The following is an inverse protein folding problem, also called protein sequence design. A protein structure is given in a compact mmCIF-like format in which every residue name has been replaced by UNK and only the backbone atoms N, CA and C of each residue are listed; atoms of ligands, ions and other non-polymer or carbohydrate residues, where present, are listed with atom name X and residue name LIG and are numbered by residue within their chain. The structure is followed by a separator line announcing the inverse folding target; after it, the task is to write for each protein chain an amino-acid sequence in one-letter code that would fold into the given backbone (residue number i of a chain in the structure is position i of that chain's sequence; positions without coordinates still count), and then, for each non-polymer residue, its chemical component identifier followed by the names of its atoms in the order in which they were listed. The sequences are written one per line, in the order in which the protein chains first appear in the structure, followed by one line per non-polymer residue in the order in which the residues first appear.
data_IF_308648605374
#
_entry.id   IF_308648605374
#
_cell.length_a   1.000
_cell.length_b   1.000
_cell.length_c   1.000
_cell.angle_alpha   90.00
_cell.angle_beta   90.00
_cell.angle_gamma   90.00
#
_symmetry.space_group_name_H-M   'P 1'
#
loop_
_entity.id
_entity.type
_entity.pdbx_description
1 polymer ?
#
# COMPACT_ATOMS: atom_id res chain seq x y z
N UNK A 1 67.17 41.92 -14.93
CA UNK A 1 66.74 43.12 -13.86
C UNK A 1 65.70 42.19 -13.44
N UNK A 2 65.62 41.89 -12.34
CA UNK A 2 64.39 41.14 -11.35
C UNK A 2 63.30 40.87 -11.32
N UNK A 3 62.93 39.48 -11.31
CA UNK A 3 61.29 39.01 -11.67
C UNK A 3 60.78 39.41 -10.06
N UNK A 4 59.57 40.40 -9.94
CA UNK A 4 59.47 40.30 -8.70
C UNK A 4 58.71 39.26 -8.46
N UNK A 5 58.47 38.61 -7.50
CA UNK A 5 57.65 37.59 -7.48
C UNK A 5 56.16 37.57 -7.41
N UNK A 6 55.25 37.67 -7.87
CA UNK A 6 53.87 37.66 -8.57
C UNK A 6 52.83 37.58 -7.43
N UNK A 7 53.26 36.94 -6.35
CA UNK A 7 52.18 36.60 -5.57
C UNK A 7 53.11 36.53 -3.74
N UNK A 8 52.67 37.65 -3.01
CA UNK A 8 52.94 37.82 -1.42
C UNK A 8 52.82 36.76 -0.46
N UNK A 9 54.04 35.90 -0.01
CA UNK A 9 53.67 34.36 0.49
C UNK A 9 52.69 34.94 2.20
N UNK A 10 52.47 35.76 2.32
CA UNK A 10 51.07 35.91 3.46
C UNK A 10 50.22 36.19 2.93
N UNK A 11 49.38 35.87 1.81
CA UNK A 11 48.32 36.01 1.71
C UNK A 11 48.10 34.59 0.67
N UNK A 12 48.90 34.04 0.19
CA UNK A 12 48.45 32.59 0.56
C UNK A 12 48.41 31.89 1.67
N UNK A 13 49.29 32.14 2.71
CA UNK A 13 49.04 31.67 4.14
C UNK A 13 47.61 31.99 4.84
N UNK A 14 46.69 32.69 4.51
CA UNK A 14 45.50 33.83 5.03
C UNK A 14 44.74 32.68 4.07
N UNK A 15 44.96 32.50 3.11
CA UNK A 15 44.23 31.46 2.28
C UNK A 15 43.84 29.89 2.44
N UNK A 16 44.83 29.78 2.85
CA UNK A 16 44.98 28.17 3.22
C UNK A 16 44.77 27.87 4.96
N UNK A 17 44.50 29.07 5.72
CA UNK A 17 43.84 29.64 7.19
C UNK A 17 42.57 29.33 6.93
N UNK A 18 42.03 30.10 6.24
CA UNK A 18 40.53 30.23 5.90
C UNK A 18 40.01 28.68 4.87
N UNK A 19 40.73 27.93 4.24
CA UNK A 19 40.42 26.82 3.74
C UNK A 19 39.87 25.94 4.71
N UNK A 20 41.71 25.70 5.93
CA UNK A 20 41.58 24.88 6.74
C UNK A 20 40.54 25.21 7.99
N UNK A 21 40.40 26.16 8.34
CA UNK A 21 38.62 26.67 9.09
C UNK A 21 37.56 25.90 8.56
N UNK A 22 37.48 26.11 7.38
CA UNK A 22 36.02 25.71 6.84
C UNK A 22 35.98 24.07 6.65
N UNK A 23 37.34 23.03 6.27
CA UNK A 23 37.30 21.86 6.56
C UNK A 23 37.07 21.45 7.77
N UNK A 24 37.31 22.47 8.88
CA UNK A 24 37.22 22.05 10.22
C UNK A 24 36.07 22.34 10.57
N UNK A 25 35.22 23.54 9.92
CA UNK A 25 33.82 23.37 10.64
C UNK A 25 32.82 22.74 9.93
N UNK A 26 33.26 21.81 8.37
CA UNK A 26 32.40 20.55 8.02
C UNK A 26 33.02 19.56 8.81
N UNK A 27 33.89 19.27 9.12
CA UNK A 27 34.11 17.53 9.83
C UNK A 27 33.86 17.92 11.42
N UNK A 28 33.49 18.55 12.01
CA UNK A 28 32.69 18.98 13.12
C UNK A 28 31.17 19.11 12.61
N UNK A 29 30.52 19.32 12.01
CA UNK A 29 28.86 19.27 11.38
C UNK A 29 28.96 17.49 11.26
N UNK A 30 29.89 17.11 10.94
CA UNK A 30 29.73 16.03 10.11
C UNK A 30 29.74 14.73 11.66
N UNK A 31 30.50 15.06 12.57
CA UNK A 31 30.81 14.39 13.76
C UNK A 31 29.74 14.89 14.54
N UNK A 32 28.97 15.63 14.72
CA UNK A 32 27.52 16.41 15.30
C UNK A 32 26.45 15.03 14.47
N UNK A 33 26.51 15.03 13.29
CA UNK A 33 25.03 14.09 12.77
C UNK A 33 25.81 12.61 12.65
N UNK A 34 27.01 12.14 13.01
CA UNK A 34 27.24 10.89 12.86
C UNK A 34 27.60 10.44 14.42
N UNK A 35 27.80 10.75 14.96
CA UNK A 35 28.14 10.34 16.66
C UNK A 35 26.90 11.15 17.67
N UNK A 36 26.31 12.40 17.22
CA UNK A 36 25.46 12.84 18.73
C UNK A 36 24.11 12.58 18.12
N UNK A 37 23.77 12.56 17.10
CA UNK A 37 21.90 12.40 16.69
C UNK A 37 21.96 10.88 15.98
N UNK A 38 23.47 10.10 15.95
CA UNK A 38 23.17 8.72 15.50
C UNK A 38 22.06 8.32 15.88
N UNK A 39 21.84 7.59 16.90
CA UNK A 39 20.93 7.33 17.70
C UNK A 39 19.81 7.15 17.72
N UNK A 40 19.31 8.65 17.74
CA UNK A 40 17.83 9.46 17.19
C UNK A 40 17.65 8.51 15.58
N UNK A 41 18.08 9.05 15.00
CA UNK A 41 18.29 9.07 13.24
C UNK A 41 18.56 7.50 13.14
N UNK A 42 18.85 6.64 13.42
CA UNK A 42 18.58 5.31 13.59
C UNK A 42 17.69 5.03 14.07
N UNK A 43 16.70 5.17 15.44
CA UNK A 43 15.53 5.27 15.69
C UNK A 43 14.45 5.63 14.53
N UNK A 44 14.75 6.57 14.19
CA UNK A 44 13.55 7.15 13.15
C UNK A 44 13.32 6.27 11.50
N UNK A 45 14.81 6.09 10.90
CA UNK A 45 14.86 4.94 10.53
C UNK A 45 14.33 3.69 10.38
N UNK A 46 14.65 2.91 11.72
CA UNK A 46 13.86 1.70 12.16
C UNK A 46 12.54 2.15 12.16
N UNK A 47 11.54 2.92 12.85
CA UNK A 47 10.05 2.94 12.61
C UNK A 47 9.89 3.43 11.42
N UNK A 48 10.28 4.27 10.24
CA UNK A 48 9.79 4.42 9.47
C UNK A 48 10.10 2.91 8.56
N UNK A 49 11.01 1.75 8.96
CA UNK A 49 10.92 0.64 8.11
C UNK A 49 9.96 -0.47 8.81
N UNK A 50 9.14 -0.20 10.01
CA UNK A 50 7.94 -0.85 10.57
C UNK A 50 6.56 -0.41 9.90
N UNK A 51 6.32 -0.73 8.61
CA UNK A 51 4.96 -0.54 8.59
C UNK A 51 3.93 -1.08 9.53
N UNK A 52 3.47 -0.71 10.36
CA UNK A 52 2.34 -1.02 11.69
C UNK A 52 1.36 -1.66 10.57
N UNK A 53 1.38 -3.00 9.99
CA UNK A 53 0.28 -3.65 9.80
C UNK A 53 -0.55 -3.85 10.97
N UNK A 54 -1.67 -3.28 11.20
CA UNK A 54 -2.81 -4.22 12.19
C UNK A 54 -3.53 -5.39 11.48
N UNK A 55 -2.94 -6.24 11.93
CA UNK A 55 -3.56 -7.43 12.01
C UNK A 55 -5.24 -7.26 12.30
N UNK A 56 -6.47 -7.69 11.16
CA UNK A 56 -7.73 -7.43 11.94
C UNK A 56 -7.95 -8.20 13.31
N UNK A 57 -8.10 -8.27 13.94
CA UNK A 57 -9.08 -9.41 14.83
C UNK A 57 -9.56 -10.68 14.06
N UNK A 58 -9.42 -11.92 14.11
CA UNK A 58 -10.85 -12.66 13.12
C UNK A 58 -12.08 -12.57 14.68
N UNK A 59 -12.79 -12.42 13.77
CA UNK A 59 -14.25 -12.35 14.21
C UNK A 59 -15.16 -13.57 14.96
N UNK A 60 -15.64 -14.22 15.52
CA UNK A 60 -15.99 -15.46 16.04
C UNK A 60 -17.20 -16.02 14.96
N UNK A 61 -17.57 -16.81 14.88
CA UNK A 61 -18.61 -17.81 14.93
C UNK A 61 -19.63 -17.27 15.33
N UNK A 62 -21.05 -17.06 14.32
CA UNK A 62 -22.49 -16.82 14.83
C UNK A 62 -23.11 -18.05 14.89
N UNK A 63 -23.26 -18.86 15.91
CA UNK A 63 -24.87 -19.98 15.52
C UNK A 63 -26.10 -19.35 16.12
N UNK A 64 -26.74 -20.50 15.30
CA UNK A 64 -28.51 -19.91 16.15
C UNK A 64 -28.22 -21.30 17.38
N UNK A 65 -29.75 -21.59 17.95
CA UNK A 65 -29.88 -22.13 19.12
C UNK A 65 -29.93 -23.66 18.90
N UNK A 66 -29.96 -23.71 17.46
CA UNK A 66 -29.35 -24.79 17.09
C UNK A 66 -28.34 -25.67 17.12
N UNK A 67 -27.18 -24.80 17.04
CA UNK A 67 -25.52 -25.20 16.22
C UNK A 67 -25.72 -24.75 15.02
N UNK A 68 -26.74 -24.00 14.30
CA UNK A 68 -26.81 -23.76 12.55
C UNK A 68 -25.76 -22.66 12.53
N UNK A 69 -24.84 -22.51 11.75
CA UNK A 69 -23.55 -21.18 11.26
C UNK A 69 -24.35 -20.10 10.80
N UNK A 70 -24.67 -19.29 11.01
CA UNK A 70 -25.52 -18.06 10.65
C UNK A 70 -24.56 -17.11 9.87
N UNK A 71 -23.00 -17.33 10.45
CA UNK A 71 -22.05 -16.52 9.77
C UNK A 71 -20.82 -16.79 10.57
N UNK A 72 -19.88 -16.66 9.41
CA UNK A 72 -18.77 -17.02 10.11
C UNK A 72 -17.43 -16.12 8.87
N UNK A 73 -16.13 -16.56 8.92
CA UNK A 73 -15.01 -15.62 8.62
C UNK A 73 -14.71 -16.74 7.35
N UNK A 74 -14.71 -16.48 6.20
CA UNK A 74 -13.96 -17.38 4.71
C UNK A 74 -13.24 -16.47 4.60
N UNK A 75 -11.45 -17.08 4.03
CA UNK A 75 -10.47 -16.31 3.26
C UNK A 75 -11.22 -16.19 1.89
N UNK A 76 -10.98 -14.71 1.45
CA UNK A 76 -11.57 -14.43 0.19
C UNK A 76 -10.11 -14.25 -0.21
N UNK A 77 -9.50 -14.37 -1.73
CA UNK A 77 -8.50 -14.72 -2.26
C UNK A 77 -8.45 -13.68 -3.07
N UNK A 78 -8.26 -12.38 -3.65
CA UNK A 78 -7.90 -11.27 -3.88
C UNK A 78 -6.53 -10.60 -5.01
N UNK A 79 -6.84 -10.77 -5.93
CA UNK A 79 -5.67 -10.50 -6.82
C UNK A 79 -5.47 -8.52 -7.05
N UNK A 80 -3.92 -8.53 -6.40
CA UNK A 80 -3.30 -7.45 -6.23
C UNK A 80 -2.45 -6.52 -7.22
N UNK A 81 -2.31 -5.74 -7.39
CA UNK A 81 -1.45 -5.08 -8.54
C UNK A 81 -0.60 -3.86 -7.40
N UNK A 82 0.78 -3.74 -7.44
CA UNK A 82 1.37 -2.93 -7.27
C UNK A 82 2.31 -2.23 -8.38
N UNK A 83 1.13 -1.10 -8.37
CA UNK A 83 1.71 -0.17 -9.72
C UNK A 83 3.42 0.03 -9.99
N UNK A 84 4.37 0.29 -8.78
CA UNK A 84 5.83 0.56 -8.64
C UNK A 84 6.52 -0.67 -9.04
N UNK A 85 6.13 -1.83 -8.93
CA UNK A 85 6.60 -3.03 -9.22
C UNK A 85 6.35 -3.27 -10.58
N UNK A 86 5.79 -3.17 -11.44
CA UNK A 86 5.42 -3.16 -12.76
C UNK A 86 6.44 -2.87 -13.70
N UNK A 87 6.33 -3.90 -14.68
CA UNK A 87 7.18 -3.04 -15.65
C UNK A 87 7.32 -1.83 -16.68
N UNK A 88 7.92 -1.12 -16.64
CA UNK A 88 7.98 0.40 -17.57
C UNK A 88 7.83 -0.02 -19.17
N UNK A 89 7.63 -1.29 -19.76
CA UNK A 89 7.43 -1.76 -21.12
C UNK A 89 6.30 -1.79 -21.19
N UNK A 90 5.26 -0.70 -22.00
CA UNK A 90 3.73 -1.22 -22.43
C UNK A 90 3.62 -2.24 -22.69
N UNK A 91 4.31 -3.13 -23.72
CA UNK A 91 4.37 -4.68 -24.34
C UNK A 91 4.14 -5.79 -23.26
N UNK A 92 4.98 -5.73 -22.21
CA UNK A 92 5.01 -6.75 -20.86
C UNK A 92 4.05 -6.41 -20.27
N UNK A 93 3.56 -5.28 -20.25
CA UNK A 93 2.76 -4.86 -19.50
C UNK A 93 1.38 -5.32 -19.81
N UNK A 94 0.74 -4.98 -21.03
CA UNK A 94 -0.19 -5.60 -21.60
C UNK A 94 -0.47 -7.02 -21.61
N UNK A 95 0.97 -7.69 -21.80
CA UNK A 95 0.73 -8.94 -21.57
C UNK A 95 0.35 -9.55 -20.33
N UNK A 96 1.20 -9.17 -18.57
CA UNK A 96 0.75 -9.58 -17.56
C UNK A 96 -0.60 -9.08 -17.54
N UNK A 97 -1.85 -7.68 -17.82
CA UNK A 97 -3.06 -7.38 -18.06
C UNK A 97 -3.48 -9.03 -18.68
N UNK A 98 -3.28 -8.89 -19.84
CA UNK A 98 -4.25 -10.41 -20.58
C UNK A 98 -3.88 -11.80 -20.04
N UNK A 99 -2.86 -11.92 -19.34
CA UNK A 99 -2.83 -13.37 -18.38
C UNK A 99 -3.39 -12.89 -17.42
N UNK A 100 -3.15 -12.12 -16.54
CA UNK A 100 -4.61 -11.90 -15.38
C UNK A 100 -5.62 -12.11 -15.59
N UNK A 101 -6.46 -11.76 -16.76
CA UNK A 101 -7.30 -11.91 -17.40
C UNK A 101 -8.06 -12.72 -17.83
N UNK A 102 -7.22 -13.32 -18.24
CA UNK A 102 -7.34 -14.97 -18.69
C UNK A 102 -7.46 -15.77 -17.56
N UNK A 103 -6.86 -15.56 -16.51
CA UNK A 103 -6.95 -16.51 -15.18
C UNK A 103 -8.20 -16.56 -14.51
N UNK A 104 -8.16 -14.81 -13.70
CA UNK A 104 -9.23 -13.98 -13.03
C UNK A 104 -10.55 -13.86 -13.52
N UNK A 105 -10.81 -14.22 -14.86
CA UNK A 105 -11.50 -13.75 -15.64
C UNK A 105 -12.47 -11.94 -15.59
N UNK A 106 -11.20 -11.38 -14.92
CA UNK A 106 -11.18 -9.22 -14.65
C UNK A 106 -11.17 -9.07 -16.21
N UNK A 107 -11.87 -8.22 -16.38
CA UNK A 107 -11.87 -7.27 -17.76
C UNK A 107 -10.80 -6.40 -17.36
N UNK A 108 -10.25 -6.19 -18.70
CA UNK A 108 -9.17 -5.64 -19.01
C UNK A 108 -9.06 -3.89 -19.25
N UNK A 109 -10.41 -3.77 -19.39
CA UNK A 109 -10.80 -2.26 -19.84
C UNK A 109 -12.07 -2.50 -19.30
N UNK A 110 -12.55 -1.28 -18.56
CA UNK A 110 -13.46 -0.91 -18.52
C UNK A 110 -14.78 -1.08 -19.20
N UNK A 111 -15.45 -1.96 -19.18
CA UNK A 111 -16.78 -2.36 -20.62
C UNK A 111 -17.68 -0.83 -20.75
N UNK A 112 -17.93 -0.21 -21.76
CA UNK A 112 -18.46 1.21 -21.83
C UNK A 112 -20.12 1.24 -21.66
N UNK A 113 -19.78 2.04 -20.31
CA UNK A 113 -21.34 2.57 -19.29
C UNK A 113 -21.99 2.82 -20.64
N UNK A 114 -23.12 1.87 -21.38
CA UNK A 114 -23.93 2.31 -22.21
C UNK A 114 -24.64 3.84 -21.74
N UNK A 115 -24.57 4.37 -22.85
CA UNK A 115 -24.83 5.96 -22.81
C UNK A 115 -26.26 6.10 -23.01
N UNK A 116 -26.93 5.44 -22.92
CA UNK A 116 -28.42 5.13 -23.19
C UNK A 116 -28.95 5.11 -22.02
N UNK A 117 -27.71 4.47 -20.95
CA UNK A 117 -28.07 4.07 -19.68
C UNK A 117 -27.46 4.44 -18.49
N UNK A 118 -26.81 5.73 -18.58
CA UNK A 118 -25.66 6.11 -17.37
C UNK A 118 -26.91 7.27 -16.79
N UNK A 119 -27.98 7.22 -17.29
CA UNK A 119 -28.83 7.91 -16.68
C UNK A 119 -29.98 7.23 -15.89
N UNK A 120 -30.11 5.67 -16.18
CA UNK A 120 -30.49 4.78 -14.96
C UNK A 120 -30.37 4.27 -14.19
N UNK A 121 -28.94 4.42 -14.20
CA UNK A 121 -27.86 4.24 -13.31
C UNK A 121 -28.42 4.96 -12.51
N UNK A 122 -29.21 4.17 -11.24
CA UNK A 122 -29.54 4.81 -10.18
C UNK A 122 -28.49 4.62 -8.84
N UNK A 123 -28.54 6.22 -8.19
CA UNK A 123 -27.72 5.97 -7.06
C UNK A 123 -27.86 4.44 -6.31
N UNK A 124 -26.66 3.87 -6.42
CA UNK A 124 -26.75 2.52 -5.56
C UNK A 124 -26.63 1.04 -6.65
N UNK A 125 -27.10 1.47 -8.00
CA UNK A 125 -26.35 -0.09 -8.97
C UNK A 125 -25.06 -0.04 -9.33
N UNK A 126 -24.88 -1.02 -8.93
CA UNK A 126 -23.20 -1.35 -8.86
C UNK A 126 -23.01 -1.34 -10.11
N UNK A 127 -22.58 -0.15 -10.98
CA UNK A 127 -21.67 -0.04 -12.10
C UNK A 127 -20.68 -1.67 -12.35
N UNK A 128 -20.44 -1.71 -13.92
CA UNK A 128 -19.52 -2.70 -14.00
C UNK A 128 -18.16 -2.90 -13.37
N UNK A 129 -17.72 -3.49 -12.76
CA UNK A 129 -16.31 -2.92 -11.96
C UNK A 129 -15.02 -2.69 -12.81
N UNK A 130 -14.45 -1.44 -12.34
CA UNK A 130 -13.54 -1.04 -13.35
C UNK A 130 -12.31 -2.01 -13.90
N UNK A 131 -12.12 -1.56 -15.21
CA UNK A 131 -11.02 -2.85 -15.65
C UNK A 131 -9.53 -2.10 -15.25
N UNK A 132 -8.90 -3.43 -15.63
CA UNK A 132 -7.51 -3.55 -14.63
C UNK A 132 -6.96 -2.19 -14.96
N UNK A 133 -6.25 -2.15 -16.20
CA UNK A 133 -5.75 -0.94 -16.99
C UNK A 133 -6.14 0.59 -16.00
N UNK A 134 -7.58 1.21 -15.64
CA UNK A 134 -8.68 2.18 -15.15
C UNK A 134 -7.69 1.75 -13.59
N UNK A 135 -7.53 0.91 -12.63
CA UNK A 135 -7.76 0.58 -11.65
C UNK A 135 -6.19 0.93 -11.30
N UNK A 136 -5.15 0.49 -12.33
CA UNK A 136 -3.91 0.65 -12.14
C UNK A 136 -3.73 1.82 -12.65
N UNK A 137 -3.75 2.66 -13.38
CA UNK A 137 -3.59 3.73 -13.81
C UNK A 137 -3.60 5.10 -12.69
N UNK A 138 -5.06 4.91 -12.41
CA UNK A 138 -5.59 6.23 -10.89
C UNK A 138 -4.69 5.52 -9.64
N UNK A 139 -4.14 4.32 -9.45
CA UNK A 139 -3.29 3.90 -8.23
C UNK A 139 -1.70 4.21 -8.53
N UNK A 140 -1.46 4.23 -9.32
CA UNK A 140 0.01 5.01 -10.21
C UNK A 140 -0.31 6.45 -9.85
N UNK A 141 -1.26 7.38 -10.04
CA UNK A 141 -0.77 8.40 -10.12
C UNK A 141 -0.88 9.05 -8.42
N UNK A 142 -1.86 7.97 -7.74
CA UNK A 142 -2.05 8.71 -6.02
C UNK A 142 -0.55 7.67 -5.28
N UNK A 143 -0.81 6.79 -5.42
CA UNK A 143 0.16 6.19 -4.30
C UNK A 143 0.73 4.56 -5.33
N UNK A 144 1.99 4.69 -6.13
CA UNK A 144 2.81 4.52 -7.00
C UNK A 144 3.14 2.78 -6.10
N UNK A 145 3.17 2.59 -4.44
CA UNK A 145 3.92 1.18 -4.03
C UNK A 145 2.94 1.28 -3.04
N UNK A 146 2.02 1.46 -2.82
CA UNK A 146 0.40 0.66 -2.40
C UNK A 146 -0.31 -0.24 -3.67
N UNK A 147 -0.38 -1.30 -3.26
CA UNK A 147 -1.36 -2.50 -4.16
C UNK A 147 -2.85 -2.02 -3.95
N UNK A 148 -3.14 -2.30 -5.14
CA UNK A 148 -4.39 -2.01 -5.86
C UNK A 148 -5.42 -3.69 -5.82
N UNK A 149 -6.63 -3.71 -5.67
CA UNK A 149 -7.28 -4.98 -5.66
C UNK A 149 -8.22 -5.11 -6.97
N UNK A 150 -7.28 -5.78 -7.88
CA UNK A 150 -7.79 -5.96 -9.41
C UNK A 150 -9.37 -6.93 -10.11
N UNK A 151 -8.87 -7.79 -8.88
CA UNK A 151 -9.70 -9.12 -8.81
C UNK A 151 -10.33 -9.18 -7.87
N UNK A 152 -11.14 -8.98 -7.26
CA UNK A 152 -11.34 -9.37 -5.46
C UNK A 152 -11.99 -11.40 -5.83
N UNK A 153 -12.34 -11.67 -4.24
CA UNK A 153 -12.75 -12.79 -3.85
C UNK A 153 -12.47 -13.92 -5.41
N UNK A 154 -11.25 -14.47 -5.80
CA UNK A 154 -10.89 -15.42 -6.98
C UNK A 154 -11.13 -16.97 -6.34
N UNK A 155 -11.74 -17.64 -6.90
CA UNK A 155 -11.79 -18.90 -6.41
C UNK A 155 -10.41 -19.28 -5.95
N UNK A 156 -9.96 -20.58 -5.19
CA UNK A 156 -9.22 -20.72 -4.50
C UNK A 156 -7.84 -20.98 -5.49
N UNK A 157 -8.90 -22.19 -6.79
CA UNK A 157 -7.74 -23.05 -7.93
C UNK A 157 -7.25 -21.85 -8.52
N UNK A 158 -8.01 -21.04 -8.63
CA UNK A 158 -7.29 -19.90 -9.46
C UNK A 158 -6.04 -19.29 -9.22
N UNK A 159 -6.39 -18.99 -7.55
CA UNK A 159 -5.44 -18.10 -6.73
C UNK A 159 -4.23 -19.00 -6.56
N UNK A 160 -4.36 -20.34 -6.59
CA UNK A 160 -2.91 -21.45 -6.85
C UNK A 160 -2.61 -21.13 -7.91
N UNK A 161 -3.43 -21.12 -9.17
CA UNK A 161 -2.51 -21.66 -10.96
C UNK A 161 -1.75 -20.13 -10.44
N UNK A 162 -2.54 -18.77 -10.55
CA UNK A 162 -1.74 -17.56 -10.25
C UNK A 162 -0.77 -17.72 -9.56
N UNK A 163 -0.44 -18.10 -8.39
CA UNK A 163 0.55 -17.99 -7.41
C UNK A 163 1.51 -18.63 -8.01
N UNK A 164 1.31 -19.91 -8.96
CA UNK A 164 2.26 -20.73 -9.37
C UNK A 164 3.22 -19.69 -10.36
N UNK A 165 2.43 -18.88 -11.09
CA UNK A 165 3.26 -18.06 -12.18
C UNK A 165 3.64 -16.44 -11.58
N UNK A 166 3.38 -16.29 -10.26
CA UNK A 166 3.83 -14.90 -9.57
C UNK A 166 5.48 -14.40 -10.17
N UNK A 167 6.21 -15.63 -10.40
CA UNK A 167 7.83 -15.55 -10.43
C UNK A 167 7.81 -14.45 -12.08
N UNK A 168 7.04 -14.88 -12.91
CA UNK A 168 7.04 -14.32 -14.21
C UNK A 168 6.31 -12.88 -14.13
N UNK A 169 5.38 -12.67 -12.81
CA UNK A 169 4.52 -11.41 -13.21
C UNK A 169 4.69 -10.40 -12.36
N UNK A 170 5.49 -9.44 -12.73
CA UNK A 170 6.43 -8.07 -11.99
C UNK A 170 4.94 -7.29 -11.36
N UNK A 171 5.02 -7.01 -10.09
CA UNK A 171 4.14 -5.97 -9.46
C UNK A 171 2.98 -7.15 -9.10
N UNK A 172 2.57 -8.33 -9.65
CA UNK A 172 1.42 -9.13 -9.35
C UNK A 172 0.97 -10.02 -7.78
N UNK A 173 0.23 -9.83 -6.75
CA UNK A 173 0.64 -10.46 -5.86
C UNK A 173 -0.83 -10.90 -5.65
N UNK A 174 -1.04 -11.77 -4.56
CA UNK A 174 -2.68 -12.25 -4.06
C UNK A 174 -2.60 -11.61 -2.46
N UNK A 175 -3.71 -11.10 -2.36
CA UNK A 175 -3.90 -11.02 -0.47
C UNK A 175 -5.07 -11.89 -0.01
N UNK A 176 -4.62 -12.41 1.32
CA UNK A 176 -6.04 -13.12 1.91
C UNK A 176 -6.22 -12.06 2.65
N UNK A 177 -7.86 -11.61 2.31
CA UNK A 177 -8.95 -10.97 2.95
C UNK A 177 -9.51 -11.62 3.33
N UNK A 178 -10.13 -11.63 4.97
CA UNK A 178 -11.16 -12.33 5.78
C UNK A 178 -12.70 -12.02 5.01
N UNK A 179 -13.46 -12.45 4.74
CA UNK A 179 -14.61 -11.81 4.22
C UNK A 179 -15.63 -12.66 4.93
N UNK A 180 -16.72 -12.03 5.24
CA UNK A 180 -17.98 -12.73 6.35
C UNK A 180 -18.72 -13.37 5.08
N UNK A 181 -18.95 -14.85 5.27
CA UNK A 181 -20.13 -15.45 4.62
C UNK A 181 -21.46 -15.86 5.51
N UNK A 182 -22.54 -15.75 4.84
CA UNK A 182 -23.56 -15.90 5.07
C UNK A 182 -24.51 -17.11 4.53
N UNK A 183 -24.44 -18.38 5.22
CA UNK A 183 -24.67 -19.76 4.95
C UNK A 183 -26.06 -19.55 4.52
N UNK A 184 -26.69 -19.16 5.64
CA UNK A 184 -28.45 -19.22 5.55
C UNK A 184 -28.54 -18.29 4.54
N UNK A 185 -27.24 -17.42 3.74
CA UNK A 185 -28.49 -16.52 2.25
C UNK A 185 -28.55 -14.95 2.85
N UNK A 186 -29.34 -14.34 1.74
CA UNK A 186 -28.90 -12.67 2.52
C UNK A 186 -29.81 -12.07 3.20
N UNK A 187 -30.43 -12.42 3.46
CA UNK A 187 -31.85 -12.32 4.59
C UNK A 187 -31.17 -12.45 5.72
N UNK A 188 -30.34 -13.50 6.22
CA UNK A 188 -29.63 -13.29 7.88
C UNK A 188 -28.53 -11.96 8.03
N UNK A 189 -28.23 -11.89 6.77
CA UNK A 189 -27.79 -10.55 7.02
C UNK A 189 -28.04 -9.22 7.15
N UNK A 190 -29.20 -8.79 6.98
CA UNK A 190 -30.00 -7.91 7.47
C UNK A 190 -30.24 -7.99 9.20
N UNK A 191 -30.58 -9.05 9.59
CA UNK A 191 -30.47 -9.35 11.33
C UNK A 191 -29.89 -9.53 12.23
N UNK A 192 -28.16 -10.38 11.63
CA UNK A 192 -27.22 -10.27 12.18
C UNK A 192 -26.02 -9.44 12.23
N UNK A 193 -26.40 -8.13 10.80
CA UNK A 193 -25.52 -7.40 10.68
C UNK A 193 -25.13 -7.30 9.18
N UNK A 194 -24.55 -6.59 8.68
CA UNK A 194 -23.49 -6.90 7.27
C UNK A 194 -22.40 -5.60 7.53
N UNK A 195 -21.45 -6.70 6.73
CA UNK A 195 -20.22 -5.42 7.10
C UNK A 195 -19.97 -4.91 5.53
N UNK A 196 -19.57 -3.84 5.30
CA UNK A 196 -19.35 -3.17 4.22
C UNK A 196 -17.80 -2.43 4.17
N UNK A 197 -17.25 -1.68 3.38
CA UNK A 197 -16.38 -0.77 3.63
C UNK A 197 -16.15 0.24 4.28
N UNK A 198 -14.93 0.32 4.88
CA UNK A 198 -14.60 1.47 5.68
C UNK A 198 -15.10 3.02 5.05
N UNK A 199 -15.91 3.53 4.84
CA UNK A 199 -16.69 4.50 4.67
C UNK A 199 -15.49 5.81 4.85
N UNK A 200 -14.97 7.04 3.91
CA UNK A 200 -14.01 7.87 4.16
C UNK A 200 -14.46 8.71 5.20
N UNK A 201 -15.65 8.99 5.44
CA UNK A 201 -16.72 9.08 6.62
C UNK A 201 -16.62 9.16 8.14
N UNK A 202 -16.29 7.42 7.99
CA UNK A 202 -15.69 6.87 9.27
C UNK A 202 -14.25 6.51 9.45
N UNK A 203 -13.60 6.47 8.40
CA UNK A 203 -12.22 6.02 8.63
C UNK A 203 -11.76 7.08 9.70
N UNK A 204 -11.69 8.00 9.76
CA UNK A 204 -10.92 9.35 10.52
C UNK A 204 -11.30 8.80 12.06
N UNK A 205 -12.69 8.07 12.18
CA UNK A 205 -12.82 8.23 13.28
C UNK A 205 -12.08 7.13 14.06
N UNK A 206 -12.24 5.77 13.18
CA UNK A 206 -11.12 4.53 13.55
C UNK A 206 -9.80 4.55 13.55
N UNK A 207 -9.64 5.52 12.54
CA UNK A 207 -7.76 6.19 12.98
C UNK A 207 -7.42 6.81 13.87
N UNK A 208 -8.55 7.98 14.47
CA UNK A 208 -8.08 8.07 16.02
C UNK A 208 -8.35 7.74 17.31
N UNK A 209 -9.11 7.00 16.70
CA UNK A 209 -9.68 5.25 18.10
C UNK A 209 -8.21 4.50 18.16
N UNK A 210 -7.71 3.93 17.15
CA UNK A 210 -6.87 3.33 16.64
C UNK A 210 -4.95 3.90 16.95
N UNK A 211 -4.82 5.32 16.62
CA UNK A 211 -3.90 5.61 16.96
C UNK A 211 -3.63 5.96 18.93
N UNK A 212 -5.07 6.03 19.42
CA UNK A 212 -5.10 6.10 20.70
C UNK A 212 -4.77 5.02 21.53
N UNK A 213 -5.51 4.15 21.38
CA UNK A 213 -5.01 2.82 21.85
C UNK A 213 -3.61 2.09 21.68
N UNK A 214 -3.13 2.85 20.37
CA UNK A 214 -1.35 2.29 19.92
C UNK A 214 -0.73 3.14 21.22
N UNK A 215 -0.93 4.54 21.77
CA UNK A 215 -0.57 5.66 22.28
C UNK A 215 -0.84 5.00 24.24
N UNK A 216 -1.80 4.37 24.54
CA UNK A 216 -2.04 3.68 25.55
C UNK A 216 -1.19 2.74 25.99
N UNK A 217 -1.17 1.67 24.93
CA UNK A 217 -0.27 0.88 24.50
C UNK A 217 1.35 0.90 25.25
N UNK A 218 1.40 1.62 24.56
CA UNK A 218 3.14 2.36 24.61
C UNK A 218 3.33 2.93 25.93
N UNK A 219 2.44 3.49 26.78
CA UNK A 219 2.38 3.95 28.04
C UNK A 219 2.13 2.67 29.08
N UNK A 220 1.83 1.59 28.90
CA UNK A 220 2.25 0.78 29.68
C UNK A 220 3.16 -0.26 29.48
N UNK A 221 3.97 -0.21 28.43
CA UNK A 221 5.13 -0.80 28.19
C UNK A 221 6.61 -0.12 28.76
N UNK A 222 6.03 1.24 28.94
CA UNK A 222 7.28 1.08 30.55
C UNK A 222 6.93 0.60 31.54
#
# INVERSE_FOLDING_TARGET
MNSSPLIRPWRIGTLYGLMAISIIAFTGQLLRLQVIEHEELTALAVENRQAQINAPAQRGVIYDRNGVILAHNIPSYDVIITPAELPEDDLRLQEIYQRIATITGAPINTPPLDAGNASSNRIGEDGPPPGITEVVFLQESLAPYESVVVAPDVPRKVALTLSEELRNLPGVGIQITPMRDYPTGALTAHVVGYMGPITAAVKDFYQREASMLLEIKSDTLE
#
